data_IF_604898949701
#
_entry.id   IF_604898949701
#
_cell.length_a   1.000
_cell.length_b   1.000
_cell.length_c   1.000
_cell.angle_alpha   90.00
_cell.angle_beta   90.00
_cell.angle_gamma   90.00
#
_symmetry.space_group_name_H-M   'P 1'
#
loop_
_entity.id
_entity.type
_entity.pdbx_description
1 polymer ?
#
# COMPACT_ATOMS: atom_id res chain seq x y z
N UNK A 1 10.23 42.14 -20.98
CA UNK A 1 9.93 41.43 -22.67
C UNK A 1 9.43 40.71 -22.21
N UNK A 2 8.43 40.02 -22.06
CA UNK A 2 7.52 39.70 -22.61
C UNK A 2 7.25 38.40 -23.90
N UNK A 3 6.61 37.78 -23.31
CA UNK A 3 5.28 36.62 -24.65
C UNK A 3 5.63 35.28 -24.09
N UNK A 4 4.13 35.19 -22.58
CA UNK A 4 2.88 34.83 -23.06
C UNK A 4 2.35 34.18 -24.31
N UNK A 5 1.70 32.96 -24.31
CA UNK A 5 1.62 32.31 -25.26
C UNK A 5 0.24 31.26 -24.50
N UNK A 6 -0.61 31.95 -24.54
CA UNK A 6 -2.34 31.40 -23.98
C UNK A 6 -2.81 30.73 -25.48
N UNK A 7 -2.60 29.19 -25.92
CA UNK A 7 -3.23 28.42 -26.72
C UNK A 7 -4.55 27.86 -26.39
N UNK A 8 -5.64 28.38 -26.31
CA UNK A 8 -7.22 27.78 -26.07
C UNK A 8 -7.13 26.26 -26.97
N UNK A 9 -7.71 25.13 -26.66
CA UNK A 9 -8.17 24.18 -27.66
C UNK A 9 -9.65 24.11 -27.80
N UNK A 10 -10.53 24.02 -28.66
CA UNK A 10 -11.93 24.27 -28.88
C UNK A 10 -12.15 23.25 -28.73
N UNK A 11 -13.49 22.89 -28.14
CA UNK A 11 -14.75 22.20 -28.03
C UNK A 11 -14.83 20.88 -30.02
N UNK A 12 -14.99 19.77 -29.04
CA UNK A 12 -15.37 18.75 -30.13
C UNK A 12 -15.97 17.73 -28.98
N UNK A 13 -16.90 18.07 -29.14
CA UNK A 13 -18.28 17.07 -28.20
C UNK A 13 -18.93 16.31 -30.03
N UNK A 14 -18.36 15.11 -29.90
CA UNK A 14 -19.18 14.04 -30.98
C UNK A 14 -19.51 13.20 -29.97
N UNK A 15 -21.22 13.15 -30.07
CA UNK A 15 -22.72 12.76 -29.49
C UNK A 15 -22.58 11.14 -30.15
N UNK A 16 -21.99 9.89 -29.44
CA UNK A 16 -22.10 8.54 -30.14
C UNK A 16 -22.88 8.06 -29.67
N UNK A 17 -24.34 7.53 -29.81
CA UNK A 17 -24.95 6.70 -28.91
C UNK A 17 -24.41 5.17 -28.93
N UNK A 18 -23.67 4.94 -27.92
CA UNK A 18 -23.64 3.79 -27.64
C UNK A 18 -24.40 3.23 -26.95
N UNK A 19 -25.06 1.87 -27.02
CA UNK A 19 -25.69 1.05 -26.41
C UNK A 19 -25.19 0.52 -24.64
N UNK A 20 -25.72 1.43 -23.99
CA UNK A 20 -25.24 0.59 -22.45
C UNK A 20 -25.48 -0.76 -22.14
N UNK A 21 -25.06 -1.98 -22.20
CA UNK A 21 -24.88 -3.19 -21.69
C UNK A 21 -24.81 -2.91 -20.27
N UNK A 22 -26.08 -2.78 -19.71
CA UNK A 22 -25.64 -2.80 -18.47
C UNK A 22 -25.58 -4.37 -17.95
N UNK A 23 -24.34 -4.75 -18.03
CA UNK A 23 -23.78 -5.70 -16.91
C UNK A 23 -23.89 -5.58 -15.48
N UNK A 24 -24.88 -6.09 -14.88
CA UNK A 24 -25.05 -6.66 -14.06
C UNK A 24 -24.28 -6.86 -13.08
N UNK A 25 -23.26 -6.07 -12.57
CA UNK A 25 -21.80 -6.61 -11.58
C UNK A 25 -22.55 -6.80 -10.34
N UNK A 26 -23.22 -7.46 -9.75
CA UNK A 26 -23.45 -8.90 -8.56
C UNK A 26 -22.25 -8.16 -7.68
N UNK A 27 -23.01 -7.22 -6.66
CA UNK A 27 -21.83 -7.32 -5.43
C UNK A 27 -21.71 -8.77 -4.63
N UNK A 28 -21.10 -9.23 -5.02
CA UNK A 28 -20.37 -10.19 -3.68
C UNK A 28 -20.18 -9.22 -2.48
N UNK A 29 -21.27 -9.70 -1.61
CA UNK A 29 -20.51 -9.39 -0.22
C UNK A 29 -19.43 -10.06 0.17
N UNK A 30 -18.57 -8.28 0.59
CA UNK A 30 -17.46 -8.07 1.59
C UNK A 30 -17.78 -9.07 2.68
N UNK A 31 -17.34 -10.30 2.52
CA UNK A 31 -17.39 -10.87 4.12
C UNK A 31 -16.49 -10.35 4.59
N UNK A 32 -17.29 -10.11 5.97
CA UNK A 32 -16.14 -9.29 7.45
C UNK A 32 -16.03 -11.07 7.77
N UNK A 33 -14.96 -10.42 8.44
CA UNK A 33 -13.79 -11.39 9.07
C UNK A 33 -15.00 -11.74 10.51
N UNK A 34 -15.00 -12.93 10.99
CA UNK A 34 -15.71 -13.43 12.43
C UNK A 34 -14.54 -13.09 13.37
N UNK A 35 -16.02 -12.73 14.17
CA UNK A 35 -15.14 -12.07 15.48
C UNK A 35 -13.38 -13.21 16.23
N UNK A 36 -13.92 -14.20 16.13
CA UNK A 36 -13.19 -15.04 16.60
C UNK A 36 -11.63 -15.30 15.43
N UNK A 37 -11.82 -14.82 13.97
CA UNK A 37 -10.85 -14.41 13.24
C UNK A 37 -9.94 -13.45 13.67
N UNK A 38 -10.71 -12.25 13.84
CA UNK A 38 -10.32 -10.85 14.81
C UNK A 38 -9.25 -11.14 15.81
N UNK A 39 -10.11 -12.20 16.89
CA UNK A 39 -9.23 -12.59 18.19
C UNK A 39 -7.86 -12.98 17.86
N UNK A 40 -8.15 -14.36 17.10
CA UNK A 40 -7.09 -14.99 16.34
C UNK A 40 -5.92 -14.26 15.98
N UNK A 41 -6.31 -12.98 15.19
CA UNK A 41 -5.10 -11.95 14.46
C UNK A 41 -4.69 -11.55 15.56
N UNK A 42 -5.62 -10.45 16.91
CA UNK A 42 -5.04 -10.13 17.93
C UNK A 42 -4.11 -10.58 18.87
N UNK A 43 -4.28 -11.86 19.03
CA UNK A 43 -3.24 -12.76 19.63
C UNK A 43 -1.74 -13.04 18.83
N UNK A 44 -2.07 -13.10 17.62
CA UNK A 44 -0.88 -13.39 16.78
C UNK A 44 -0.05 -12.24 16.38
N UNK A 45 -0.15 -10.77 16.53
CA UNK A 45 0.26 -9.68 16.83
C UNK A 45 0.65 -8.90 17.92
N UNK A 46 0.06 -10.04 19.00
CA UNK A 46 0.92 -9.64 20.15
C UNK A 46 2.06 -9.87 20.98
N UNK A 47 2.94 -11.25 19.42
CA UNK A 47 4.47 -11.46 19.30
C UNK A 47 4.37 -10.54 17.64
N UNK A 48 5.97 -9.96 18.03
CA UNK A 48 6.70 -8.90 16.84
C UNK A 48 6.80 -9.64 15.56
N UNK A 49 7.42 -11.24 16.09
CA UNK A 49 8.03 -11.85 15.25
C UNK A 49 7.14 -12.87 14.22
N UNK A 50 6.16 -13.46 14.82
CA UNK A 50 4.92 -13.98 14.44
C UNK A 50 3.91 -12.99 13.65
N UNK A 51 3.37 -12.00 13.92
CA UNK A 51 2.66 -11.00 13.45
C UNK A 51 3.47 -10.36 12.13
N UNK A 52 4.88 -10.28 11.79
CA UNK A 52 5.70 -10.02 10.79
C UNK A 52 5.80 -11.07 9.62
N UNK A 53 5.68 -12.52 10.40
CA UNK A 53 5.49 -13.59 9.71
C UNK A 53 4.35 -13.38 8.84
N UNK A 54 3.00 -13.47 10.12
CA UNK A 54 1.59 -13.44 9.37
C UNK A 54 1.35 -12.50 8.13
N UNK A 55 1.98 -11.13 7.98
CA UNK A 55 1.80 -9.61 6.97
C UNK A 55 2.86 -10.69 6.50
N UNK A 56 3.49 -11.30 6.24
CA UNK A 56 4.28 -11.61 5.08
C UNK A 56 3.59 -12.42 3.97
N UNK A 57 3.02 -13.76 4.81
CA UNK A 57 2.02 -14.40 4.61
C UNK A 57 0.91 -14.42 3.84
N UNK A 58 0.25 -13.17 3.95
CA UNK A 58 -0.47 -12.74 3.92
C UNK A 58 -0.30 -11.86 1.96
N UNK A 59 0.59 -11.41 2.37
CA UNK A 59 1.65 -10.48 1.00
C UNK A 59 1.57 -11.17 0.34
N UNK A 60 2.57 -12.46 0.06
CA UNK A 60 3.03 -13.63 -0.68
C UNK A 60 1.53 -14.27 -1.21
N UNK A 61 0.47 -14.10 -0.68
CA UNK A 61 -1.39 -14.45 -1.33
C UNK A 61 -2.06 -13.98 -1.42
N UNK A 62 -0.89 -11.86 -2.10
CA UNK A 62 -2.03 -10.76 -2.50
C UNK A 62 -2.70 -9.96 -2.03
N UNK A 63 -3.11 -10.78 -0.44
CA UNK A 63 -3.25 -9.67 0.68
C UNK A 63 -2.94 -8.49 1.07
N UNK A 64 -2.61 -7.73 0.39
CA UNK A 64 -1.31 -6.37 0.43
C UNK A 64 -2.11 -5.56 1.64
N UNK A 65 -4.06 -5.61 1.80
CA UNK A 65 -4.40 -4.42 2.62
C UNK A 65 -4.44 -5.59 4.27
N UNK A 66 -4.40 -6.90 4.14
CA UNK A 66 -4.44 -7.38 5.50
C UNK A 66 -3.14 -7.34 5.97
N UNK A 67 -1.99 -7.56 4.96
CA UNK A 67 -0.70 -7.27 5.64
C UNK A 67 -0.46 -6.26 5.93
N UNK A 68 -0.76 -5.15 5.48
CA UNK A 68 -0.79 -3.66 5.95
C UNK A 68 -1.40 -3.75 7.15
N UNK A 69 -2.88 -3.80 7.78
CA UNK A 69 -3.62 -4.26 8.67
C UNK A 69 -2.48 -4.68 9.69
N UNK A 70 -2.46 -5.53 9.70
CA UNK A 70 -1.70 -6.78 10.52
C UNK A 70 -0.33 -6.00 10.85
N UNK A 71 0.29 -5.12 10.16
CA UNK A 71 1.66 -4.42 10.66
C UNK A 71 1.35 -3.38 11.47
N UNK A 72 -0.11 -2.67 11.18
CA UNK A 72 -0.10 -1.31 12.05
C UNK A 72 -0.38 -1.88 13.13
N UNK A 73 -1.30 -3.38 13.33
CA UNK A 73 -1.41 -4.32 14.93
C UNK A 73 0.02 -3.74 15.70
N UNK A 74 0.67 -4.72 14.79
CA UNK A 74 2.47 -5.08 15.42
C UNK A 74 3.36 -3.81 15.53
N UNK A 75 2.81 -2.31 14.97
CA UNK A 75 3.62 -1.18 14.84
C UNK A 75 2.92 -0.24 15.83
N UNK A 76 1.43 -1.06 16.69
CA UNK A 76 0.83 -0.70 17.97
C UNK A 76 1.58 -1.09 19.12
N UNK A 77 1.93 -2.14 19.30
CA UNK A 77 2.55 -2.79 19.95
C UNK A 77 3.76 -2.68 20.35
N UNK A 78 4.80 -2.93 19.17
CA UNK A 78 6.42 -2.75 18.81
C UNK A 78 6.14 -1.63 18.18
N UNK A 79 5.87 -0.45 18.39
CA UNK A 79 6.57 1.00 18.01
C UNK A 79 8.14 1.00 17.08
N UNK A 80 8.90 0.68 17.73
CA UNK A 80 10.38 0.82 17.58
C UNK A 80 10.99 -0.86 16.42
N UNK A 81 9.87 -1.73 15.71
CA UNK A 81 10.10 -2.91 15.34
C UNK A 81 10.57 -2.25 13.41
N UNK A 82 12.44 -2.21 13.70
CA UNK A 82 12.64 -1.87 12.00
C UNK A 82 12.31 -2.50 10.94
N UNK A 83 11.88 -3.62 11.16
CA UNK A 83 11.64 -4.79 10.27
C UNK A 83 9.84 -4.39 9.61
N UNK A 84 9.03 -4.14 10.94
CA UNK A 84 7.69 -3.97 10.31
C UNK A 84 7.69 -2.95 9.52
N UNK A 85 7.99 -1.78 9.94
CA UNK A 85 8.39 -0.14 9.35
C UNK A 85 8.81 -0.37 8.33
N UNK A 86 9.64 -0.80 8.30
CA UNK A 86 10.35 -1.37 6.73
C UNK A 86 9.43 -1.95 5.40
N UNK A 87 9.00 -2.60 5.97
CA UNK A 87 7.54 -3.73 5.46
C UNK A 87 6.82 -2.98 4.89
N UNK A 88 6.24 -2.23 5.94
CA UNK A 88 4.42 -1.68 5.84
C UNK A 88 5.34 -0.37 4.56
N UNK A 89 6.66 0.53 5.02
CA UNK A 89 6.49 0.94 3.83
C UNK A 89 6.57 0.64 2.42
N UNK A 90 6.95 -0.81 2.54
CA UNK A 90 7.18 -1.39 0.91
C UNK A 90 5.83 -1.43 0.57
N UNK A 91 4.58 -1.93 1.65
CA UNK A 91 3.22 -2.54 1.00
C UNK A 91 2.94 -1.26 0.85
N UNK A 92 3.12 -0.08 1.22
CA UNK A 92 2.37 0.92 0.45
C UNK A 92 2.43 1.35 -0.67
N UNK A 93 3.99 1.09 -1.02
CA UNK A 93 4.28 1.50 -2.10
C UNK A 93 3.56 0.22 -3.62
N UNK A 94 3.03 -0.95 -3.00
CA UNK A 94 2.86 -1.67 -3.90
C UNK A 94 1.34 -1.63 -4.33
N UNK A 95 0.71 -0.96 -3.09
CA UNK A 95 -0.71 -0.71 -3.12
C UNK A 95 -0.65 1.16 -3.89
N UNK A 96 0.11 1.13 -4.46
CA UNK A 96 0.17 2.82 -4.96
C UNK A 96 0.27 3.87 -4.13
N UNK A 97 0.13 3.49 -3.16
CA UNK A 97 0.82 4.46 -1.93
C UNK A 97 1.96 5.14 -2.07
N UNK A 98 2.87 5.37 -2.46
CA UNK A 98 4.08 5.90 -2.99
C UNK A 98 4.42 7.13 -1.96
N UNK A 99 3.54 7.62 -2.08
CA UNK A 99 4.08 8.87 -1.53
C UNK A 99 4.21 8.89 0.54
N UNK A 100 3.05 7.91 0.58
CA UNK A 100 3.29 7.60 2.15
C UNK A 100 4.65 6.25 2.26
N UNK A 101 4.58 5.44 0.99
CA UNK A 101 6.20 4.38 1.27
C UNK A 101 7.75 5.39 1.64
N UNK A 102 7.36 6.31 0.43
CA UNK A 102 8.76 7.28 0.55
C UNK A 102 8.92 8.06 2.33
N UNK A 103 7.83 8.64 2.62
CA UNK A 103 7.41 9.23 3.95
C UNK A 103 8.12 8.26 4.82
N UNK A 104 7.91 7.24 4.93
CA UNK A 104 8.08 5.91 5.64
C UNK A 104 9.23 5.39 5.51
N UNK A 105 9.85 5.69 4.21
CA UNK A 105 11.39 5.09 4.69
C UNK A 105 11.71 6.20 4.32
N UNK A 106 11.95 7.60 4.35
CA UNK A 106 12.29 8.91 5.12
C UNK A 106 12.40 9.02 6.30
N UNK A 107 11.73 8.20 7.52
CA UNK A 107 12.27 7.98 8.47
C UNK A 107 12.93 6.77 9.13
N UNK A 108 13.41 5.86 8.21
CA UNK A 108 14.46 4.64 8.59
C UNK A 108 15.73 5.31 8.75
N UNK A 109 16.38 4.67 9.80
CA UNK A 109 17.53 5.48 10.05
C UNK A 109 18.41 4.28 9.83
N UNK A 110 19.26 4.98 8.77
CA UNK A 110 20.92 4.45 7.89
C UNK A 110 21.16 3.38 8.80
N UNK A 111 21.87 3.73 10.13
CA UNK A 111 22.67 2.71 10.63
C UNK A 111 21.72 1.66 11.19
N UNK A 112 20.39 1.42 11.15
CA UNK A 112 19.78 0.40 11.02
C UNK A 112 20.02 -1.07 9.57
N UNK A 113 19.64 -0.28 8.41
CA UNK A 113 19.58 -1.23 7.41
C UNK A 113 21.03 -0.79 6.64
N UNK A 114 21.50 0.00 6.40
CA UNK A 114 23.07 0.32 5.76
C UNK A 114 21.96 1.44 4.46
N UNK A 115 23.07 2.19 4.10
CA UNK A 115 22.75 3.14 2.84
C UNK A 115 21.88 2.64 1.73
N UNK A 116 22.53 1.20 1.66
CA UNK A 116 21.83 0.21 0.05
C UNK A 116 20.82 0.24 0.11
N UNK A 117 20.52 -0.31 0.91
CA UNK A 117 19.36 -0.89 1.58
C UNK A 117 17.63 0.24 1.55
N UNK A 118 18.32 1.14 2.06
CA UNK A 118 17.51 2.19 1.93
C UNK A 118 16.72 3.26 0.64
N UNK A 119 18.11 2.65 -0.12
CA UNK A 119 18.18 3.08 -1.43
C UNK A 119 17.69 2.41 -2.18
N UNK A 120 17.41 1.06 -2.11
CA UNK A 120 16.97 -0.27 -2.65
C UNK A 120 15.46 0.17 -2.82
N UNK A 121 15.15 0.28 -1.13
CA UNK A 121 13.89 0.32 -0.77
C UNK A 121 12.87 1.76 -1.46
N UNK A 122 13.89 2.49 -1.40
CA UNK A 122 13.32 3.74 -2.09
C UNK A 122 12.95 3.98 -4.04
N UNK A 123 14.41 3.13 -4.52
CA UNK A 123 14.37 2.91 -6.10
C UNK A 123 13.04 1.71 -6.13
N UNK A 124 12.75 0.69 -5.32
CA UNK A 124 11.78 -0.20 -5.53
C UNK A 124 10.02 0.66 -5.44
N UNK A 125 10.11 1.69 -4.52
CA UNK A 125 8.59 2.24 -4.47
C UNK A 125 8.81 3.46 -5.52
N UNK A 126 9.72 4.01 -6.43
CA UNK A 126 9.40 4.76 -7.17
C UNK A 126 9.31 4.51 -8.83
N UNK A 127 9.16 2.90 -8.58
CA UNK A 127 9.10 1.98 -9.81
C UNK A 127 7.75 1.24 -9.70
N UNK A 128 7.70 1.31 -8.83
CA UNK A 128 5.76 0.16 -8.65
C UNK A 128 4.73 0.72 -8.60
N UNK A 129 4.64 1.33 -9.42
CA UNK A 129 3.05 1.71 -10.00
C UNK A 129 2.87 1.91 -11.71
N UNK A 130 3.17 0.88 -12.62
CA UNK A 130 2.63 0.94 -13.66
C UNK A 130 2.61 -0.44 -14.28
N UNK A 131 2.02 -1.69 -13.06
CA UNK A 131 1.76 -2.87 -13.69
C UNK A 131 0.63 -3.18 -13.69
#
# INVERSE_FOLDING_TARGET
MMRSRVQGFLAGVVLGTSAIAVISLGSVPARAETLEELDALSDLTADEATGIAAARDQATRGQLLDALATLERVLAVFPTSQNALLMHALYLCQIDDRQGGLVEIGKLKEKKFGAQVLSDARAQCQRGGGA
#
